data_IF_772914307293
#
_entry.id   IF_772914307293
#
_cell.length_a   1.000
_cell.length_b   1.000
_cell.length_c   1.000
_cell.angle_alpha   90.00
_cell.angle_beta   90.00
_cell.angle_gamma   90.00
#
_symmetry.space_group_name_H-M   'P 1'
#
loop_
_entity.id
_entity.type
_entity.pdbx_description
1 polymer ?
#
# COMPACT_ATOMS: atom_id res chain seq x y z
N UNK A 1 -8.36 13.51 10.76
CA UNK A 1 -8.90 12.62 10.20
C UNK A 1 -10.94 12.90 9.65
N UNK A 2 -11.26 13.54 10.44
CA UNK A 2 -12.31 13.36 11.07
C UNK A 2 -13.05 14.89 10.03
N UNK A 3 -12.10 15.74 9.03
CA UNK A 3 -12.75 16.26 8.37
C UNK A 3 -13.23 16.26 6.57
N UNK A 4 -12.80 15.17 6.67
CA UNK A 4 -13.01 14.33 5.58
C UNK A 4 -14.70 13.95 5.89
N UNK A 5 -14.59 13.17 6.87
CA UNK A 5 -16.48 12.89 7.23
C UNK A 5 -17.07 13.65 7.13
N UNK A 6 -16.92 14.97 7.76
CA UNK A 6 -17.69 16.17 7.48
C UNK A 6 -18.25 16.73 6.23
N UNK A 7 -16.89 16.97 5.37
CA UNK A 7 -17.06 17.59 3.76
C UNK A 7 -17.87 16.60 2.92
N UNK A 8 -17.90 15.43 3.46
CA UNK A 8 -18.68 14.42 2.51
C UNK A 8 -20.69 14.25 3.02
N UNK A 9 -20.60 14.73 4.09
CA UNK A 9 -21.92 14.82 4.59
C UNK A 9 -22.13 13.71 5.90
N UNK A 10 -20.79 13.09 6.28
CA UNK A 10 -21.19 12.50 7.86
C UNK A 10 -21.05 13.67 8.87
N UNK A 11 -21.75 12.75 9.74
CA UNK A 11 -21.60 13.78 11.22
C UNK A 11 -20.32 13.90 11.77
N UNK A 12 -19.79 12.60 11.59
CA UNK A 12 -18.73 11.91 12.53
C UNK A 12 -17.93 10.98 12.06
N UNK A 13 -16.79 10.69 11.80
CA UNK A 13 -15.50 9.75 11.18
C UNK A 13 -15.99 8.41 11.63
N UNK A 14 -16.95 7.18 11.23
CA UNK A 14 -17.05 6.16 11.47
C UNK A 14 -15.81 5.54 11.92
N UNK A 15 -16.70 4.10 13.13
CA UNK A 15 -15.46 3.24 13.91
C UNK A 15 -14.30 2.70 13.05
N UNK A 16 -13.40 2.43 13.82
CA UNK A 16 -12.39 1.83 13.04
C UNK A 16 -13.11 0.38 11.98
N UNK A 17 -13.74 -0.61 13.31
CA UNK A 17 -13.35 -1.94 12.37
C UNK A 17 -14.97 -1.88 11.12
N UNK A 18 -15.78 -0.84 11.45
CA UNK A 18 -16.85 -0.63 10.71
C UNK A 18 -17.00 -0.25 9.84
N UNK A 19 -16.10 0.81 9.76
CA UNK A 19 -15.03 0.79 8.15
C UNK A 19 -14.58 -0.04 7.16
N UNK A 20 -14.15 -1.25 7.88
CA UNK A 20 -13.50 -2.43 7.17
C UNK A 20 -15.06 -3.43 6.67
N UNK A 21 -15.27 -3.51 7.46
CA UNK A 21 -16.88 -4.05 6.94
C UNK A 21 -17.46 -3.31 5.54
N UNK A 22 -17.69 -2.18 5.72
CA UNK A 22 -18.28 -1.45 4.65
C UNK A 22 -17.13 -1.91 3.34
N UNK A 23 -15.72 -1.69 3.58
CA UNK A 23 -14.64 -1.95 2.75
C UNK A 23 -15.04 -3.15 2.04
N UNK A 24 -15.23 -4.10 2.92
CA UNK A 24 -15.32 -5.63 2.98
C UNK A 24 -16.43 -5.62 1.27
N UNK A 25 -17.63 -4.99 2.08
CA UNK A 25 -18.94 -5.35 1.04
C UNK A 25 -18.45 -4.55 -0.46
N UNK A 26 -17.76 -3.64 -0.02
CA UNK A 26 -17.39 -2.69 -1.29
C UNK A 26 -16.62 -3.49 -2.15
N UNK A 27 -15.86 -4.34 -1.65
CA UNK A 27 -14.74 -5.04 -2.34
C UNK A 27 -15.47 -6.51 -3.01
N UNK A 28 -16.56 -6.79 -2.47
CA UNK A 28 -17.76 -7.16 -3.11
C UNK A 28 -18.10 -7.09 -4.29
N UNK A 29 -18.66 -5.81 -4.30
CA UNK A 29 -19.45 -5.09 -5.21
C UNK A 29 -18.96 -4.82 -6.64
N UNK A 30 -17.02 -4.61 -6.02
CA UNK A 30 -16.41 -4.01 -7.00
C UNK A 30 -15.81 -5.04 -7.83
N UNK A 31 -15.72 -6.36 -7.28
CA UNK A 31 -15.13 -7.60 -7.91
C UNK A 31 -16.25 -8.67 -9.07
N UNK A 32 -17.55 -8.56 -8.12
CA UNK A 32 -18.62 -8.98 -9.08
C UNK A 32 -18.92 -8.06 -10.64
N UNK A 33 -18.66 -6.96 -10.26
CA UNK A 33 -18.40 -5.53 -11.70
C UNK A 33 -17.54 -6.25 -12.83
N UNK A 34 -16.18 -5.95 -12.13
CA UNK A 34 -15.04 -6.62 -13.06
C UNK A 34 -14.95 -7.56 -13.22
N UNK A 35 -15.14 -8.80 -12.48
CA UNK A 35 -14.86 -10.28 -12.83
C UNK A 35 -15.88 -10.83 -13.07
N UNK A 36 -17.48 -10.51 -13.09
CA UNK A 36 -18.21 -11.41 -13.40
C UNK A 36 -19.97 -10.86 -14.13
N UNK A 37 -19.83 -9.69 -14.37
CA UNK A 37 -20.57 -8.73 -14.72
C UNK A 37 -20.54 -9.06 -16.58
N UNK A 38 -19.44 -9.25 -17.08
CA UNK A 38 -19.33 -9.43 -18.53
C UNK A 38 -18.15 -10.95 -18.41
N UNK A 39 -18.70 -11.89 -19.38
CA UNK A 39 -17.33 -12.89 -19.76
C UNK A 39 -16.62 -12.13 -20.50
N UNK A 40 -15.31 -13.30 -20.66
CA UNK A 40 -14.08 -13.13 -21.60
C UNK A 40 -14.31 -12.21 -23.47
N UNK A 41 -15.39 -13.42 -23.76
CA UNK A 41 -15.38 -13.18 -24.65
C UNK A 41 -17.04 -12.13 -25.57
N UNK A 42 -17.44 -11.34 -24.28
CA UNK A 42 -18.87 -10.36 -24.32
C UNK A 42 -18.97 -9.74 -25.93
N UNK A 43 -17.48 -8.93 -26.23
CA UNK A 43 -17.25 -8.33 -26.89
C UNK A 43 -16.93 -8.75 -27.93
N UNK A 44 -17.49 -8.86 -28.86
CA UNK A 44 -17.11 -9.57 -30.57
C UNK A 44 -16.40 -8.81 -32.05
N UNK A 45 -17.11 -7.61 -31.40
CA UNK A 45 -17.21 -6.21 -32.96
C UNK A 45 -16.91 -7.00 -34.28
N UNK A 46 -18.06 -7.53 -34.52
CA UNK A 46 -18.52 -7.66 -35.54
C UNK A 46 -19.13 -7.02 -36.84
N UNK A 47 -18.54 -6.40 -37.37
CA UNK A 47 -18.94 -5.32 -38.14
C UNK A 47 -19.45 -5.55 -39.15
N UNK A 48 -19.93 -6.77 -40.18
CA UNK A 48 -20.13 -7.42 -40.79
C UNK A 48 -21.94 -7.94 -40.28
N UNK A 49 -21.75 -8.56 -39.33
CA UNK A 49 -23.11 -8.64 -38.69
C UNK A 49 -24.23 -7.08 -37.59
N UNK A 50 -23.32 -6.17 -37.37
CA UNK A 50 -23.54 -4.86 -36.63
C UNK A 50 -23.51 -5.48 -35.08
N UNK A 51 -23.06 -6.44 -34.80
CA UNK A 51 -22.55 -7.35 -33.27
C UNK A 51 -21.46 -6.22 -32.72
N UNK A 52 -21.33 -5.89 -31.58
CA UNK A 52 -20.57 -5.22 -31.34
C UNK A 52 -20.28 -5.80 -29.63
N UNK A 53 -21.71 -6.24 -28.92
CA UNK A 53 -21.30 -7.22 -27.90
C UNK A 53 -22.51 -8.37 -27.96
N UNK A 54 -21.84 -9.40 -27.44
CA UNK A 54 -23.46 -10.64 -26.92
C UNK A 54 -24.28 -10.37 -25.70
N UNK A 55 -25.12 -9.54 -26.22
CA UNK A 55 -26.17 -8.69 -24.91
C UNK A 55 -26.53 -10.77 -23.62
N UNK A 56 -26.15 -11.39 -24.50
CA UNK A 56 -26.80 -12.88 -23.71
C UNK A 56 -25.30 -12.82 -22.67
N UNK A 57 -24.56 -12.51 -23.05
CA UNK A 57 -22.90 -12.73 -22.21
C UNK A 57 -22.72 -11.50 -20.84
N UNK A 58 -23.50 -10.36 -20.99
CA UNK A 58 -23.62 -9.58 -19.74
C UNK A 58 -24.76 -9.42 -19.48
N UNK A 59 -24.38 -9.34 -18.36
CA UNK A 59 -25.21 -9.85 -16.71
C UNK A 59 -25.02 -8.93 -15.71
N UNK A 60 -26.48 -8.87 -14.87
CA UNK A 60 -26.83 -7.65 -13.78
C UNK A 60 -25.57 -8.48 -12.50
N UNK A 61 -25.34 -7.82 -11.73
CA UNK A 61 -24.61 -8.30 -10.64
C UNK A 61 -25.61 -9.02 -9.25
N UNK A 62 -26.96 -8.16 -9.49
CA UNK A 62 -27.74 -8.02 -8.41
C UNK A 62 -27.67 -8.48 -7.08
N UNK A 63 -26.32 -7.20 -6.39
CA UNK A 63 -26.10 -7.42 -5.26
C UNK A 63 -26.89 -6.15 -4.33
N UNK A 64 -27.42 -7.45 -3.16
CA UNK A 64 -27.97 -6.60 -2.21
C UNK A 64 -27.56 -7.10 -0.87
N UNK A 65 -26.58 -6.01 -0.51
CA UNK A 65 -25.83 -6.17 0.89
C UNK A 65 -26.49 -5.43 1.91
N UNK A 66 -25.66 -5.07 3.77
CA UNK A 66 -26.15 -4.14 4.05
C UNK A 66 -25.45 -3.04 4.10
N UNK A 67 -24.63 -2.68 2.86
CA UNK A 67 -24.38 -1.44 2.69
C UNK A 67 -24.41 -0.99 1.42
N UNK A 68 -24.44 -1.86 0.31
CA UNK A 68 -24.74 -1.16 -1.05
C UNK A 68 -26.17 -2.39 -1.81
N UNK A 69 -26.49 -1.65 -2.47
CA UNK A 69 -27.86 -2.07 -3.36
C UNK A 69 -27.48 -2.03 -4.89
N UNK A 70 -27.00 -2.67 -5.60
CA UNK A 70 -26.25 -2.44 -7.05
C UNK A 70 -27.01 -3.55 -7.84
N UNK A 71 -27.90 -3.46 -8.38
CA UNK A 71 -28.41 -4.51 -9.65
C UNK A 71 -27.77 -4.92 -10.67
N UNK A 72 -27.23 -3.31 -11.30
CA UNK A 72 -27.22 -3.91 -12.66
C UNK A 72 -26.05 -3.75 -13.24
N UNK A 73 -25.73 -4.46 -14.52
CA UNK A 73 -24.43 -5.03 -14.83
C UNK A 73 -23.16 -3.97 -14.76
N UNK A 74 -21.65 -3.75 -15.13
CA UNK A 74 -20.54 -2.91 -15.23
C UNK A 74 -20.98 -2.69 -16.74
N UNK A 75 -20.91 -0.68 -16.46
CA UNK A 75 -20.69 -0.30 -18.05
C UNK A 75 -19.57 -0.05 -18.50
N UNK A 76 -18.38 -0.57 -18.63
CA UNK A 76 -17.14 -0.77 -19.23
C UNK A 76 -16.93 -2.60 -19.24
N UNK A 77 -16.43 -3.01 -20.38
CA UNK A 77 -15.81 -4.13 -21.29
C UNK A 77 -15.16 -4.75 -20.40
N UNK A 78 -14.44 -5.45 -20.05
CA UNK A 78 -13.48 -6.17 -19.61
C UNK A 78 -12.25 -5.81 -20.09
N UNK A 79 -11.56 -5.15 -18.68
CA UNK A 79 -10.28 -4.00 -19.20
C UNK A 79 -9.09 -5.39 -18.93
N UNK A 80 -7.69 -5.00 -19.29
CA UNK A 80 -6.58 -6.35 -19.90
C UNK A 80 -6.41 -6.91 -18.52
N UNK A 81 -6.56 -6.60 -17.43
CA UNK A 81 -6.30 -6.44 -15.99
C UNK A 81 -8.02 -7.22 -15.08
N UNK A 82 -8.75 -6.75 -15.63
CA UNK A 82 -10.07 -6.76 -15.25
C UNK A 82 -9.95 -5.88 -13.97
N UNK A 83 -9.82 -6.53 -12.56
CA UNK A 83 -9.58 -5.76 -11.28
C UNK A 83 -7.93 -5.59 -11.67
N UNK A 84 -8.15 -3.95 -11.43
CA UNK A 84 -6.63 -3.06 -11.06
C UNK A 84 -6.09 -4.60 -9.91
N UNK A 85 -4.74 -3.41 -9.61
CA UNK A 85 -3.76 -4.68 -8.86
C UNK A 85 -4.31 -3.61 -7.80
N UNK A 86 -4.53 -4.67 -6.56
CA UNK A 86 -4.85 -4.04 -5.07
C UNK A 86 -3.89 -3.77 -4.25
N UNK A 87 -3.91 -3.17 -4.33
CA UNK A 87 -2.59 -2.26 -2.76
C UNK A 87 -3.36 -2.13 -2.22
N UNK A 88 -2.67 -2.06 -0.45
CA UNK A 88 -3.56 -2.05 0.97
C UNK A 88 -2.33 -1.41 1.73
N UNK A 89 -2.77 -0.41 2.54
CA UNK A 89 -1.91 0.15 3.50
C UNK A 89 -2.21 0.02 5.69
N UNK A 90 -3.08 -0.91 5.51
CA UNK A 90 -3.73 -1.22 6.84
C UNK A 90 -3.28 -1.88 7.80
N UNK A 91 -2.09 -1.63 8.47
CA UNK A 91 -1.55 -2.93 9.63
C UNK A 91 -2.07 -3.04 11.13
N UNK A 92 -3.67 -2.35 11.06
CA UNK A 92 -3.91 -3.36 12.43
C UNK A 92 -4.83 -4.23 12.31
N UNK A 93 -5.30 -4.66 13.26
CA UNK A 93 -5.81 -6.40 13.25
C UNK A 93 -7.16 -6.51 12.25
N UNK A 94 -7.36 -5.94 12.24
CA UNK A 94 -8.97 -5.60 11.35
C UNK A 94 -8.08 -5.33 10.00
N UNK A 95 -7.20 -4.40 9.45
CA UNK A 95 -6.77 -4.67 8.71
C UNK A 95 -5.41 -5.34 7.80
N UNK A 96 -5.09 -6.01 8.86
CA UNK A 96 -4.48 -7.37 8.39
C UNK A 96 -4.97 -8.09 7.69
N UNK A 97 -6.00 -8.69 8.44
CA UNK A 97 -6.99 -9.59 7.75
C UNK A 97 -7.51 -8.93 6.22
N UNK A 98 -7.93 -7.55 6.61
CA UNK A 98 -8.76 -7.11 5.24
C UNK A 98 -7.18 -7.38 3.77
N UNK A 99 -6.12 -7.00 4.07
CA UNK A 99 -5.29 -7.03 3.46
C UNK A 99 -5.31 -8.35 3.11
N UNK A 100 -4.91 -9.79 4.21
CA UNK A 100 -4.85 -10.88 3.57
C UNK A 100 -5.85 -11.40 3.25
N UNK A 101 -6.90 -10.81 3.20
CA UNK A 101 -8.21 -11.49 2.02
C UNK A 101 -7.95 -10.97 0.80
N UNK A 102 -7.79 -9.25 0.37
CA UNK A 102 -7.70 -8.73 -0.81
C UNK A 102 -6.73 -7.96 -1.32
N UNK A 103 -5.34 -8.00 -0.43
CA UNK A 103 -4.32 -7.00 -1.22
C UNK A 103 -3.27 -8.14 -1.99
N UNK A 104 -3.01 -7.27 -3.74
CA UNK A 104 -1.71 -8.20 -3.89
C UNK A 104 -0.57 -7.25 -3.45
N UNK A 105 -0.81 -6.54 -3.00
CA UNK A 105 0.61 -5.43 -2.63
C UNK A 105 -0.32 -5.01 -1.03
N UNK A 106 0.65 -4.65 -0.14
CA UNK A 106 0.68 -4.69 1.17
C UNK A 106 1.83 -3.58 1.18
N UNK A 107 1.39 -2.07 1.87
CA UNK A 107 2.40 -0.93 2.48
C UNK A 107 2.67 -1.28 3.49
N UNK A 108 3.77 -1.07 4.35
CA UNK A 108 3.72 -1.24 5.71
C UNK A 108 4.85 0.33 5.89
N UNK A 109 3.93 0.81 7.00
CA UNK A 109 5.13 1.73 7.90
C UNK A 109 5.75 1.05 8.80
N UNK A 110 6.93 0.92 8.74
CA UNK A 110 7.42 0.24 10.27
C UNK A 110 8.88 1.09 10.52
N UNK A 111 9.07 1.47 11.92
CA UNK A 111 10.38 2.48 12.42
C UNK A 111 11.81 1.50 12.49
N UNK A 112 11.55 -0.07 12.40
CA UNK A 112 13.18 -0.71 12.42
C UNK A 112 13.04 -1.79 11.66
N UNK A 113 13.98 -2.57 11.55
CA UNK A 113 14.25 -4.29 10.83
C UNK A 113 13.08 -5.44 11.79
N UNK A 114 13.27 -4.81 13.10
CA UNK A 114 12.82 -6.16 13.60
C UNK A 114 11.12 -6.08 13.71
N UNK A 115 10.83 -4.44 13.82
CA UNK A 115 9.45 -4.37 14.13
C UNK A 115 9.01 -4.51 12.04
N UNK A 116 9.57 -4.66 11.58
CA UNK A 116 9.21 -4.96 10.40
C UNK A 116 9.39 -6.06 9.68
N UNK A 117 10.24 -7.58 10.07
CA UNK A 117 9.97 -8.82 10.06
C UNK A 117 8.93 -8.81 10.88
N UNK A 118 8.76 -8.79 12.30
CA UNK A 118 7.42 -9.36 12.69
C UNK A 118 5.68 -8.74 12.23
N UNK A 119 5.85 -8.30 11.19
CA UNK A 119 4.71 -7.13 10.58
C UNK A 119 4.63 -8.51 9.60
N UNK A 120 5.63 -8.35 8.68
CA UNK A 120 5.50 -9.59 7.72
C UNK A 120 5.59 -10.74 8.03
N UNK A 121 5.84 -11.62 8.80
CA UNK A 121 5.56 -12.32 9.60
C UNK A 121 3.75 -12.62 9.65
N UNK A 122 3.52 -11.39 10.20
CA UNK A 122 1.92 -11.79 10.73
C UNK A 122 1.08 -11.59 9.65
N UNK A 123 1.22 -10.44 8.15
CA UNK A 123 0.71 -10.90 7.13
C UNK A 123 0.87 -12.06 6.41
N UNK A 124 2.13 -12.78 6.79
CA UNK A 124 2.09 -13.66 5.91
C UNK A 124 0.91 -15.17 6.38
N UNK A 125 0.95 -15.12 8.12
CA UNK A 125 0.36 -15.82 8.40
C UNK A 125 -1.58 -15.70 8.28
N UNK A 126 -1.73 -14.36 8.50
CA UNK A 126 -3.06 -13.91 7.98
C UNK A 126 -3.57 -14.35 6.57
N UNK A 127 -2.58 -14.42 5.65
CA UNK A 127 -2.67 -14.30 4.21
C UNK A 127 -3.10 -16.19 4.48
N UNK A 128 -2.08 -16.98 4.95
CA UNK A 128 -2.91 -18.49 5.01
C UNK A 128 -4.02 -18.66 5.51
N UNK A 129 -3.97 -18.12 6.75
CA UNK A 129 -5.47 -18.04 7.41
C UNK A 129 -6.52 -17.92 6.13
N UNK A 130 -6.46 -16.88 5.20
CA UNK A 130 -7.72 -16.14 4.30
C UNK A 130 -7.44 -17.27 3.11
N UNK A 131 -6.68 -18.17 3.16
CA UNK A 131 -6.72 -19.92 2.12
C UNK A 131 -5.99 -19.15 0.94
N UNK A 132 -4.86 -18.44 1.30
CA UNK A 132 -4.25 -17.82 -0.41
C UNK A 132 -3.25 -18.15 0.60
N UNK A 133 -2.10 -18.21 -0.88
CA UNK A 133 -0.70 -18.68 -0.98
C UNK A 133 0.41 -17.46 -0.02
N UNK A 134 1.50 -17.52 0.67
CA UNK A 134 1.91 -16.22 1.04
C UNK A 134 2.49 -15.49 0.09
N UNK A 135 3.06 -16.08 -1.07
CA UNK A 135 3.50 -15.26 -2.24
C UNK A 135 2.45 -14.76 -2.97
N UNK A 136 1.26 -14.72 -3.12
CA UNK A 136 0.60 -13.66 -3.65
C UNK A 136 0.30 -12.70 -3.10
N UNK A 137 0.80 -12.05 -2.10
CA UNK A 137 1.30 -10.62 -1.62
C UNK A 137 2.33 -10.18 -1.88
N UNK A 138 2.35 -9.07 -2.02
CA UNK A 138 3.75 -8.56 -1.85
C UNK A 138 3.65 -7.37 -0.79
N UNK A 139 4.74 -7.54 0.35
CA UNK A 139 4.83 -6.36 1.09
C UNK A 139 5.95 -5.20 0.84
N UNK A 140 5.65 -3.96 1.02
CA UNK A 140 6.73 -3.32 0.50
C UNK A 140 6.69 -2.16 1.66
N UNK A 141 8.03 -1.97 2.48
CA UNK A 141 8.06 -1.06 3.39
C UNK A 141 8.50 0.36 2.92
N UNK A 142 8.23 1.18 3.43
CA UNK A 142 8.92 2.57 3.94
C UNK A 142 10.05 2.99 3.53
N UNK A 143 10.89 3.41 2.29
CA UNK A 143 12.20 3.99 3.20
C UNK A 143 12.19 5.28 2.71
N UNK A 144 13.43 6.15 2.81
CA UNK A 144 13.94 7.40 2.55
C UNK A 144 15.12 7.32 2.61
N UNK A 145 15.86 7.39 0.79
CA UNK A 145 17.19 7.19 0.82
C UNK A 145 17.90 8.51 1.02
N UNK A 146 19.16 8.74 1.46
CA UNK A 146 19.98 10.27 1.01
C UNK A 146 21.08 9.30 0.94
N UNK A 147 21.29 10.09 -0.61
CA UNK A 147 22.58 9.25 -1.31
C UNK A 147 23.35 10.50 -2.21
N UNK A 148 25.03 10.04 -1.73
CA UNK A 148 25.52 11.01 -2.32
C UNK A 148 26.74 9.80 -2.75
N UNK A 149 27.70 10.19 -4.02
CA UNK A 149 28.95 9.60 -4.08
C UNK A 149 29.61 9.27 -2.92
N UNK A 150 29.73 9.91 -1.68
CA UNK A 150 30.50 8.84 -0.33
C UNK A 150 30.03 9.21 0.74
N UNK A 151 30.04 8.84 1.38
CA UNK A 151 29.36 8.73 3.09
C UNK A 151 29.34 9.86 3.49
N UNK A 152 30.34 10.88 3.34
CA UNK A 152 30.88 12.12 4.14
C UNK A 152 29.91 12.92 3.10
N UNK A 153 29.74 12.76 1.72
CA UNK A 153 28.63 13.88 1.01
C UNK A 153 27.25 13.68 1.36
N UNK A 154 26.76 12.32 1.83
CA UNK A 154 25.41 11.83 2.22
C UNK A 154 24.98 12.23 3.16
N UNK A 155 25.83 12.30 4.51
CA UNK A 155 25.58 12.60 5.88
C UNK A 155 25.63 14.07 5.68
N UNK A 156 26.45 15.36 5.08
CA UNK A 156 26.43 16.41 4.50
C UNK A 156 25.25 16.98 4.02
N UNK A 157 24.86 16.06 3.35
CA UNK A 157 23.41 16.55 2.55
C UNK A 157 21.87 16.07 3.61
N UNK A 158 21.98 14.88 4.17
CA UNK A 158 20.97 15.07 5.29
C UNK A 158 20.99 16.49 6.27
N UNK A 159 22.43 16.44 6.85
CA UNK A 159 22.53 17.64 8.02
C UNK A 159 21.92 18.81 7.52
N UNK A 160 22.22 19.00 5.76
CA UNK A 160 21.63 20.07 5.26
C UNK A 160 20.12 20.18 5.17
N UNK A 161 19.18 18.84 4.67
CA UNK A 161 17.60 18.54 4.77
C UNK A 161 16.91 19.33 5.97
N UNK A 162 18.17 18.72 7.42
CA UNK A 162 17.63 18.50 8.49
C UNK A 162 17.19 19.92 9.08
N UNK A 163 18.16 21.07 7.94
CA UNK A 163 18.12 22.25 8.75
C UNK A 163 16.73 23.39 7.94
N UNK A 164 16.05 22.66 7.51
CA UNK A 164 15.11 23.36 6.15
C UNK A 164 13.96 22.44 6.97
N UNK A 165 13.59 21.30 8.35
CA UNK A 165 12.40 20.63 8.56
C UNK A 165 12.13 21.50 8.94
N UNK A 166 10.88 21.31 9.50
CA UNK A 166 9.56 22.14 10.01
C UNK A 166 9.01 21.51 11.41
N UNK A 167 9.45 21.89 12.46
CA UNK A 167 9.18 21.40 13.79
C UNK A 167 7.32 20.55 13.89
N UNK A 168 7.01 22.16 13.22
CA UNK A 168 5.62 22.23 13.39
C UNK A 168 4.59 21.59 12.16
N UNK A 169 5.08 21.67 11.08
CA UNK A 169 5.07 20.57 9.91
C UNK A 169 5.25 18.80 10.58
N UNK A 170 5.82 18.71 11.30
CA UNK A 170 6.39 17.52 11.40
C UNK A 170 5.29 17.35 12.82
N UNK A 171 5.35 18.17 13.76
CA UNK A 171 3.76 17.86 15.08
C UNK A 171 2.72 17.30 14.06
N UNK A 172 2.15 18.57 13.27
CA UNK A 172 0.86 18.33 12.26
C UNK A 172 0.57 17.32 11.54
N UNK A 173 1.89 16.56 10.80
CA UNK A 173 1.52 15.24 10.21
C UNK A 173 1.53 14.14 11.62
N UNK A 174 2.51 14.34 12.54
CA UNK A 174 1.95 13.54 13.41
C UNK A 174 0.78 13.07 14.01
N UNK A 175 0.24 14.41 14.33
CA UNK A 175 -1.01 14.51 15.00
C UNK A 175 -2.71 14.14 13.75
N UNK A 176 -2.48 14.45 12.75
CA UNK A 176 -2.53 13.63 11.88
C UNK A 176 -3.11 12.20 11.96
N UNK A 177 -1.95 11.33 11.64
CA UNK A 177 -1.63 9.82 11.60
C UNK A 177 -1.76 9.37 13.08
N UNK A 178 -1.57 10.05 14.78
CA UNK A 178 -1.92 9.29 15.73
C UNK A 178 -2.86 10.15 15.98
N UNK A 179 -3.71 11.19 15.51
CA UNK A 179 -4.82 11.90 16.32
C UNK A 179 -4.53 12.19 17.85
N UNK A 180 -3.37 12.37 18.06
CA UNK A 180 -2.93 13.21 19.25
C UNK A 180 -2.93 14.52 19.01
N UNK A 181 -3.11 15.63 19.88
CA UNK A 181 -2.28 17.00 19.78
C UNK A 181 -1.46 16.79 20.35
N UNK A 182 -0.02 17.04 19.51
CA UNK A 182 0.87 17.02 20.26
C UNK A 182 1.57 18.33 20.45
N UNK A 183 1.11 19.68 20.58
CA UNK A 183 1.15 21.23 20.49
C UNK A 183 1.18 21.28 22.27
N UNK A 184 0.40 20.45 22.58
CA UNK A 184 -0.60 20.10 24.49
C UNK A 184 0.78 19.53 25.19
N UNK A 185 1.59 18.81 24.30
CA UNK A 185 2.24 17.95 24.95
C UNK A 185 3.63 18.71 25.37
N UNK A 186 4.35 18.00 26.72
CA UNK A 186 5.96 18.46 26.74
C UNK A 186 6.93 17.71 25.52
N UNK A 187 7.97 18.99 24.95
CA UNK A 187 8.45 18.22 24.17
C UNK A 187 9.37 16.90 24.88
N UNK A 188 10.08 16.68 26.22
CA UNK A 188 10.66 15.94 26.69
C UNK A 188 9.46 14.63 27.09
N UNK A 189 8.17 14.43 26.91
CA UNK A 189 7.93 13.56 27.00
C UNK A 189 7.50 12.54 25.90
N UNK A 190 7.40 11.46 26.54
CA UNK A 190 7.09 10.30 25.66
C UNK A 190 6.07 9.81 25.32
N UNK A 191 5.68 9.87 23.70
CA UNK A 191 4.27 9.37 23.67
C UNK A 191 3.48 8.22 24.01
N UNK A 192 2.39 7.89 24.40
CA UNK A 192 1.98 7.11 24.93
C UNK A 192 0.63 6.49 23.80
N UNK A 193 0.89 5.09 24.22
CA UNK A 193 -0.30 4.64 23.24
C UNK A 193 -1.47 4.74 23.74
N UNK A 194 -2.43 5.36 23.04
CA UNK A 194 -4.07 5.97 23.26
C UNK A 194 -4.52 5.13 22.02
N UNK A 195 -5.81 4.55 22.49
CA UNK A 195 -6.53 3.76 21.58
C UNK A 195 -7.78 4.45 21.02
N UNK A 196 -7.80 4.90 19.89
CA UNK A 196 -8.57 6.04 19.00
C UNK A 196 -8.85 5.60 17.84
N UNK A 197 -9.40 5.75 17.09
CA UNK A 197 -9.70 5.80 15.32
C UNK A 197 -8.84 6.07 13.97
N UNK A 198 -7.89 6.70 14.68
CA UNK A 198 -6.44 7.61 14.06
C UNK A 198 -5.39 6.22 13.17
N UNK A 199 -4.69 6.38 12.99
CA UNK A 199 -3.70 5.24 12.21
C UNK A 199 -3.00 4.72 13.17
N UNK A 200 -3.60 3.23 13.96
CA UNK A 200 -3.00 2.75 15.13
C UNK A 200 -1.70 2.17 14.66
N UNK A 201 -1.31 1.86 13.67
CA UNK A 201 0.31 1.45 13.15
C UNK A 201 0.94 2.45 13.85
N UNK A 202 0.76 3.93 13.25
CA UNK A 202 1.84 5.24 13.52
C UNK A 202 1.75 5.09 15.19
N UNK A 203 0.63 5.42 15.74
CA UNK A 203 1.00 5.28 17.15
C UNK A 203 1.43 4.62 18.04
N UNK A 204 1.86 3.35 17.51
CA UNK A 204 2.35 1.88 17.93
C UNK A 204 4.00 2.11 17.52
N UNK A 205 4.20 3.12 16.57
CA UNK A 205 5.80 3.08 16.26
C UNK A 205 6.28 4.07 16.68
N UNK A 206 5.35 4.66 17.32
CA UNK A 206 6.14 6.15 18.02
C UNK A 206 5.68 6.45 19.29
N UNK A 207 5.00 5.15 20.07
CA UNK A 207 4.98 5.04 21.17
C UNK A 207 6.62 4.85 22.36
N UNK A 208 7.57 5.27 21.53
CA UNK A 208 8.84 5.15 22.18
C UNK A 208 9.82 6.66 22.45
N UNK A 209 9.27 7.44 21.55
CA UNK A 209 9.82 8.39 20.86
C UNK A 209 9.22 10.04 21.76
N UNK A 210 9.94 11.04 22.27
CA UNK A 210 9.23 12.16 22.59
C UNK A 210 9.11 12.75 21.56
N UNK A 211 8.06 13.83 22.39
CA UNK A 211 7.68 14.74 21.30
C UNK A 211 9.03 15.51 20.17
N UNK A 212 9.84 15.79 20.89
CA UNK A 212 10.90 16.04 20.01
C UNK A 212 11.71 15.12 19.50
N UNK A 213 11.61 13.87 19.84
CA UNK A 213 12.95 13.09 18.79
C UNK A 213 11.56 12.57 17.81
N UNK A 214 10.24 12.27 17.94
CA UNK A 214 9.40 12.15 16.62
C UNK A 214 9.46 13.21 15.57
N UNK A 215 9.43 15.04 15.92
CA UNK A 215 9.43 15.84 15.20
C UNK A 215 10.56 15.68 14.01
N UNK A 216 11.84 15.33 15.09
CA UNK A 216 13.09 15.51 14.22
C UNK A 216 12.87 13.95 13.10
N UNK A 217 12.39 13.07 13.20
CA UNK A 217 12.75 11.74 13.07
C UNK A 217 11.70 11.74 11.68
N UNK A 218 10.41 12.51 11.84
CA UNK A 218 9.59 12.63 10.67
C UNK A 218 9.38 13.81 9.85
N UNK A 219 10.56 14.97 10.17
CA UNK A 219 11.27 16.15 9.62
C UNK A 219 11.53 16.01 7.95
N UNK A 220 12.45 13.94 7.72
CA UNK A 220 12.67 14.10 6.83
C UNK A 220 12.38 12.07 6.39
N UNK A 221 11.94 11.69 7.43
CA UNK A 221 11.90 10.20 7.46
C UNK A 221 10.16 9.69 7.24
N UNK A 222 9.94 11.02 7.67
CA UNK A 222 7.61 10.26 7.63
C UNK A 222 7.87 9.17 8.58
N UNK A 223 6.84 8.22 8.11
CA UNK A 223 6.53 6.85 8.88
C UNK A 223 7.88 5.74 8.69
N UNK A 224 8.75 6.04 8.08
CA UNK A 224 9.54 4.83 7.74
C UNK A 224 10.91 5.39 7.77
N UNK A 225 12.13 4.18 7.94
CA UNK A 225 13.86 4.79 7.97
C UNK A 225 14.32 5.44 7.11
N UNK A 226 14.74 6.51 6.92
CA UNK A 226 16.03 7.20 6.69
C UNK A 226 17.06 6.46 6.47
N UNK A 227 17.64 5.89 5.16
CA UNK A 227 19.22 5.45 5.34
C UNK A 227 20.13 6.78 4.12
N UNK A 228 21.32 6.97 4.72
CA UNK A 228 22.22 7.78 4.86
C UNK A 228 23.30 6.91 4.28
N UNK A 229 23.71 7.64 3.28
CA UNK A 229 25.53 7.05 2.69
C UNK A 229 25.67 7.23 1.28
N UNK A 230 26.60 6.37 1.04
CA UNK A 230 27.12 5.82 -0.07
C UNK A 230 26.86 4.82 -1.25
N UNK A 231 26.33 5.18 -2.16
CA UNK A 231 25.74 4.57 -3.46
C UNK A 231 25.86 2.74 -2.78
N UNK A 232 26.82 2.36 -2.52
CA UNK A 232 27.13 0.62 -2.49
C UNK A 232 26.64 0.58 -0.69
N UNK A 233 26.46 1.20 0.32
CA UNK A 233 26.19 0.71 1.79
C UNK A 233 24.49 1.55 1.02
N UNK A 234 24.26 2.17 0.42
CA UNK A 234 22.62 2.65 0.39
C UNK A 234 22.30 0.78 0.01
N UNK A 235 22.29 0.46 -1.06
CA UNK A 235 22.35 -0.89 -1.97
C UNK A 235 22.10 -1.73 -0.96
N UNK A 236 23.08 -2.05 -0.12
CA UNK A 236 24.06 -3.01 0.83
C UNK A 236 22.86 -3.11 2.09
N UNK A 237 22.22 -2.27 2.40
CA UNK A 237 21.53 -1.92 3.25
C UNK A 237 19.97 -2.32 3.10
N UNK A 238 19.30 -1.97 1.46
CA UNK A 238 18.10 -2.46 0.85
C UNK A 238 18.29 -4.30 0.92
N UNK A 239 19.25 -4.64 0.31
CA UNK A 239 19.74 -5.96 0.62
C UNK A 239 19.42 -6.65 1.88
N UNK A 240 20.08 -6.35 3.10
CA UNK A 240 19.67 -6.58 4.35
C UNK A 240 18.33 -6.52 4.70
N UNK A 241 17.89 -5.28 4.86
CA UNK A 241 16.28 -5.20 4.72
C UNK A 241 15.56 -6.12 4.15
N UNK A 242 15.93 -6.92 2.50
CA UNK A 242 15.03 -7.47 2.42
C UNK A 242 15.26 -9.00 2.82
N UNK A 243 16.57 -9.63 2.96
CA UNK A 243 16.49 -10.74 3.61
C UNK A 243 16.62 -10.87 4.99
N UNK A 244 16.74 -9.68 5.63
CA UNK A 244 16.45 -10.09 7.26
C UNK A 244 14.66 -10.05 7.78
N UNK A 245 13.92 -8.92 6.89
CA UNK A 245 12.53 -9.16 7.26
C UNK A 245 11.87 -9.56 6.26
N UNK A 246 12.08 -10.07 5.34
CA UNK A 246 11.34 -10.36 4.18
C UNK A 246 10.44 -9.84 3.40
N UNK A 247 10.54 -8.18 3.46
CA UNK A 247 10.01 -7.77 2.30
C UNK A 247 9.93 -8.05 1.29
N UNK A 248 9.34 -7.84 -0.12
CA UNK A 248 9.59 -7.64 -1.14
C UNK A 248 9.80 -6.84 -2.14
N UNK A 249 9.97 -5.85 -1.54
CA UNK A 249 10.33 -3.93 -2.08
C UNK A 249 10.45 -2.83 -1.27
N UNK A 250 10.42 -1.81 -1.50
CA UNK A 250 10.33 -0.47 -1.34
C UNK A 250 9.65 0.17 -1.42
N UNK A 251 8.44 0.98 -0.65
CA UNK A 251 8.18 2.15 -1.30
C UNK A 251 9.23 3.37 -0.94
N UNK A 252 9.68 4.35 -2.18
CA UNK A 252 10.58 4.88 -1.75
C UNK A 252 9.97 6.49 -1.53
N UNK A 253 10.18 6.88 -0.19
CA UNK A 253 10.03 8.42 -0.04
C UNK A 253 11.03 9.40 -0.70
N UNK A 254 10.76 10.75 -0.80
CA UNK A 254 11.75 11.81 -1.17
C UNK A 254 11.82 12.57 0.02
N UNK A 255 13.17 13.01 0.09
CA UNK A 255 13.33 14.30 1.20
C UNK A 255 13.13 15.38 0.36
N UNK A 256 13.89 15.26 -1.09
CA UNK A 256 13.70 16.68 -2.06
C UNK A 256 12.98 15.86 -3.40
N UNK A 257 12.36 16.67 -4.14
CA UNK A 257 11.97 16.10 -5.08
C UNK A 257 11.88 17.13 -6.69
N UNK A 258 12.62 16.72 -7.94
CA UNK A 258 13.13 15.33 -8.24
C UNK A 258 14.00 14.36 -7.49
N UNK A 259 14.95 15.26 -6.97
CA UNK A 259 16.39 15.21 -6.82
C UNK A 259 16.62 13.87 -6.09
N UNK A 260 15.74 13.51 -5.05
CA UNK A 260 15.97 11.90 -4.42
C UNK A 260 16.18 11.02 -5.06
N UNK A 261 14.55 10.96 -6.06
CA UNK A 261 14.51 10.22 -7.21
C UNK A 261 15.65 9.81 -8.35
N UNK A 262 16.20 11.39 -8.57
CA UNK A 262 17.34 11.35 -9.27
C UNK A 262 18.97 10.95 -8.88
N UNK A 263 18.86 10.84 -7.85
CA UNK A 263 20.31 10.17 -7.37
C UNK A 263 20.35 8.90 -6.64
N UNK A 264 18.71 8.80 -6.60
CA UNK A 264 18.52 7.21 -6.22
C UNK A 264 19.00 6.54 -7.90
N UNK A 265 18.06 6.92 -8.88
CA UNK A 265 18.53 6.07 -10.19
C UNK A 265 19.63 6.42 -10.86
N UNK A 266 20.49 7.53 -10.70
CA UNK A 266 21.85 7.46 -11.33
C UNK A 266 22.94 6.82 -9.99
N UNK A 267 22.57 6.50 -8.48
CA UNK A 267 24.02 6.23 -8.24
C UNK A 267 23.60 4.30 -7.37
N UNK A 268 22.37 4.20 -7.32
CA UNK A 268 22.00 2.91 -6.19
C UNK A 268 21.32 1.90 -7.33
N UNK A 269 20.44 2.43 -8.15
CA UNK A 269 20.06 1.52 -9.06
C UNK A 269 21.27 0.72 -9.90
N UNK A 270 22.06 0.82 -10.78
CA UNK A 270 23.50 0.15 -11.46
C UNK A 270 23.72 -0.47 -10.87
N UNK A 271 24.22 -0.41 -9.41
CA UNK A 271 24.64 -1.40 -8.17
C UNK A 271 23.35 -2.42 -8.03
N UNK A 272 22.24 -2.35 -7.87
CA UNK A 272 21.50 -2.97 -7.70
C UNK A 272 20.75 -3.92 -8.84
N UNK A 273 21.25 -3.25 -9.81
CA UNK A 273 21.03 -4.43 -11.42
C UNK A 273 22.32 -5.54 -11.59
N UNK A 274 23.80 -4.94 -11.31
CA UNK A 274 24.64 -5.33 -11.37
C UNK A 274 24.46 -6.27 -10.36
N UNK A 275 23.93 -6.68 -9.36
CA UNK A 275 23.39 -7.49 -8.32
C UNK A 275 22.80 -8.56 -8.58
N UNK A 276 21.74 -8.14 -9.73
CA UNK A 276 20.58 -8.73 -10.20
C UNK A 276 19.26 -8.36 -9.31
N UNK A 277 18.84 -7.88 -8.25
CA UNK A 277 17.97 -7.63 -7.51
C UNK A 277 17.35 -6.71 -8.05
N UNK A 278 17.34 -5.60 -9.21
CA UNK A 278 16.86 -4.97 -9.87
C UNK A 278 16.83 -5.76 -11.28
N UNK A 279 15.78 -5.28 -12.05
CA UNK A 279 15.09 -5.63 -13.71
C UNK A 279 16.04 -4.92 -14.23
N UNK A 280 16.57 -5.16 -15.25
CA UNK A 280 17.63 -3.95 -16.50
C UNK A 280 16.64 -3.30 -17.19
N UNK A 281 15.37 -4.01 -17.71
CA UNK A 281 14.45 -3.46 -18.65
C UNK A 281 13.28 -4.31 -18.07
N UNK A 282 12.11 -3.61 -18.76
CA UNK A 282 11.04 -4.28 -18.11
C UNK A 282 9.88 -5.16 -19.06
N UNK A 283 9.80 -6.01 -19.16
CA UNK A 283 8.87 -7.34 -19.15
C UNK A 283 7.67 -6.51 -20.05
N UNK A 284 7.15 -7.05 -20.90
CA UNK A 284 6.07 -6.69 -21.50
C UNK A 284 5.14 -7.25 -20.97
N UNK A 285 3.45 -6.59 -21.01
CA UNK A 285 2.16 -6.59 -20.45
C UNK A 285 1.86 -6.01 -19.37
N UNK A 286 1.03 -6.41 -18.83
CA UNK A 286 -0.15 -5.87 -17.80
C UNK A 286 0.95 -5.65 -16.17
N UNK A 287 1.29 -4.28 -15.38
CA UNK A 287 1.29 -3.95 -14.24
C UNK A 287 1.20 -5.52 -13.32
N UNK A 288 0.21 -5.87 -13.19
CA UNK A 288 0.11 -7.36 -12.44
C UNK A 288 1.19 -8.55 -13.00
N UNK A 289 0.97 -8.93 -14.12
CA UNK A 289 2.06 -9.52 -15.00
C UNK A 289 3.96 -9.26 -14.22
N UNK A 290 3.93 -7.66 -14.60
CA UNK A 290 5.65 -7.53 -14.27
C UNK A 290 5.37 -7.48 -13.01
N UNK A 291 4.55 -8.13 -12.05
CA UNK A 291 4.88 -8.49 -10.73
C UNK A 291 4.65 -10.11 -10.04
N UNK A 292 3.85 -10.35 -10.54
CA UNK A 292 3.21 -11.84 -10.54
C UNK A 292 3.34 -13.04 -11.77
N UNK A 293 3.73 -12.56 -12.90
CA UNK A 293 3.80 -13.27 -14.15
C UNK A 293 2.29 -13.65 -14.62
N UNK A 294 1.28 -13.82 -14.06
CA UNK A 294 0.05 -13.17 -14.90
C UNK A 294 -0.59 -11.71 -15.42
N UNK A 295 -1.47 -11.80 -15.78
CA UNK A 295 -2.38 -10.69 -16.25
C UNK A 295 -3.79 -10.84 -15.39
N UNK A 296 -4.49 -11.72 -15.07
CA UNK A 296 -5.13 -11.87 -13.71
C UNK A 296 -5.17 -12.27 -12.61
N UNK A 297 -5.83 -12.19 -11.70
CA UNK A 297 -5.61 -12.71 -10.27
C UNK A 297 -5.56 -13.96 -9.93
N UNK A 298 -4.70 -14.11 -8.98
CA UNK A 298 -4.38 -15.82 -8.57
C UNK A 298 -6.04 -16.58 -8.21
N UNK A 299 -6.10 -17.59 -8.29
CA UNK A 299 -7.30 -18.26 -8.46
C UNK A 299 -7.85 -18.41 -6.90
N UNK A 300 -6.45 -18.23 -5.84
CA UNK A 300 -7.06 -18.06 -4.45
C UNK A 300 -7.58 -16.95 -4.36
N UNK A 301 -7.24 -16.03 -5.07
CA UNK A 301 -8.22 -14.22 -4.51
C UNK A 301 -9.54 -14.52 -4.22
N UNK A 302 -9.84 -13.88 -3.48
CA UNK A 302 -11.75 -13.74 -3.39
C UNK A 302 -12.39 -13.16 -4.79
N UNK A 303 -12.27 -12.36 -5.38
CA UNK A 303 -12.48 -11.69 -6.31
C UNK A 303 -12.73 -13.05 -7.70
N UNK A 304 -11.88 -13.94 -7.90
CA UNK A 304 -12.18 -15.40 -8.33
C UNK A 304 -13.27 -15.87 -8.61
N UNK A 305 -13.79 -15.91 -7.22
CA UNK A 305 -14.84 -17.11 -6.71
C UNK A 305 -15.89 -16.12 -7.27
N UNK A 306 -16.04 -15.23 -7.94
CA UNK A 306 -17.37 -14.50 -8.90
C UNK A 306 -17.47 -14.96 -10.04
N UNK A 307 -15.98 -15.25 -10.52
CA UNK A 307 -16.03 -15.44 -12.12
C UNK A 307 -17.11 -17.33 -12.30
N UNK A 308 -16.80 -18.05 -11.46
CA UNK A 308 -17.16 -19.46 -11.31
C UNK A 308 -19.06 -19.41 -11.15
N UNK A 309 -19.24 -18.48 -10.10
CA UNK A 309 -20.78 -18.10 -10.05
C UNK A 309 -21.27 -17.48 -11.22
N UNK A 310 -22.26 -18.79 -11.86
CA UNK A 310 -23.29 -18.60 -13.04
C UNK A 310 -24.52 -17.83 -11.84
N UNK A 311 -24.57 -16.65 -12.23
CA UNK A 311 -25.84 -16.48 -11.80
C UNK A 311 -26.98 -16.98 -12.33
N UNK A 312 -27.69 -17.64 -11.44
CA UNK A 312 -29.17 -18.34 -12.11
C UNK A 312 -30.01 -17.67 -12.99
N UNK A 313 -30.11 -17.78 -14.17
CA UNK A 313 -31.25 -17.02 -14.84
C UNK A 313 -32.40 -17.16 -14.11
#
# INVERSE_FOLDING_TARGET
MNSAALNIGLDKQLSHDNRYDIADEYMDVVYKLWEASWEDDAVIVDKEKGIYTDPSKVHDIEHEGKYYKVPGAHLCEPSPQRTPVIFQAGASSRGRKFAAKHAELVFIGTTTMESTKKTVQAFREETIKAGRKPEEIKILTLITPIVAPTQEEAEEKYEEYKKYASYEGALALVGGWTGLNLEELNPQEKIHYVKNDAIQSALKSYSEFTVEEVAEFVGVGGLGPVIVGSPTKVADSLEEWVEDTGVDGFNIAYAITPGTFEDFVEYVIPILQERGLVRKKYEEGTFRKKLFGNDFLHEHHPARQHRNRRIPV
#
